data_IF_824626254365
#
_entry.id   IF_824626254365
#
_cell.length_a   1.000
_cell.length_b   1.000
_cell.length_c   1.000
_cell.angle_alpha   90.00
_cell.angle_beta   90.00
_cell.angle_gamma   90.00
#
_symmetry.space_group_name_H-M   'P 1'
#
loop_
_entity.id
_entity.type
_entity.pdbx_description
1 polymer ?
#
# COMPACT_ATOMS: atom_id res chain seq x y z
N UNK A 1 -1.88 -14.56 -28.41
CA UNK A 1 -2.39 -15.13 -29.67
C UNK A 1 -3.56 -14.60 -30.27
N UNK A 2 -3.88 -14.42 -31.27
CA UNK A 2 -4.97 -13.98 -31.50
C UNK A 2 -5.58 -14.42 -32.98
N UNK A 3 -7.05 -14.00 -33.48
CA UNK A 3 -8.06 -14.68 -34.36
C UNK A 3 -7.31 -13.91 -35.23
N UNK A 4 -6.78 -12.95 -35.65
CA UNK A 4 -6.05 -11.73 -36.69
C UNK A 4 -5.43 -11.36 -36.37
N UNK A 5 -4.53 -10.72 -37.21
CA UNK A 5 -3.06 -10.12 -36.94
C UNK A 5 -3.04 -8.25 -36.31
N UNK A 6 -4.47 -7.63 -37.01
CA UNK A 6 -4.79 -6.44 -36.43
C UNK A 6 -5.20 -6.64 -35.01
N UNK A 7 -6.20 -7.26 -34.53
CA UNK A 7 -6.15 -7.69 -33.01
C UNK A 7 -4.99 -7.79 -32.22
N UNK A 8 -4.24 -8.56 -32.00
CA UNK A 8 -2.55 -9.09 -31.77
C UNK A 8 -2.00 -7.82 -31.43
N UNK A 9 -1.69 -7.56 -32.90
CA UNK A 9 -1.05 -6.06 -32.85
C UNK A 9 -1.91 -4.41 -31.91
N UNK A 10 -3.09 -4.78 -32.08
CA UNK A 10 -4.06 -3.71 -30.98
C UNK A 10 -3.57 -4.26 -29.72
N UNK A 11 -3.28 -5.29 -29.19
CA UNK A 11 -3.07 -5.60 -27.90
C UNK A 11 -2.00 -5.45 -27.37
N UNK A 12 -1.07 -5.69 -28.75
CA UNK A 12 0.51 -5.76 -28.16
C UNK A 12 0.89 -4.21 -27.64
N UNK A 13 0.38 -3.05 -28.90
CA UNK A 13 0.62 -1.55 -28.78
C UNK A 13 -0.38 -1.33 -27.31
N UNK A 14 -1.18 -1.72 -27.01
CA UNK A 14 -2.28 -1.64 -25.81
C UNK A 14 -1.00 -1.96 -24.27
N UNK A 15 -1.04 -2.70 -24.54
CA UNK A 15 -0.08 -3.14 -23.11
C UNK A 15 1.07 -2.77 -22.91
N UNK A 16 1.72 -2.68 -24.35
CA UNK A 16 3.09 -1.74 -24.17
C UNK A 16 3.06 -0.46 -23.64
N UNK A 17 1.96 -0.08 -23.59
CA UNK A 17 1.43 1.63 -22.99
C UNK A 17 1.16 1.50 -21.53
N UNK A 18 0.71 0.58 -20.82
CA UNK A 18 0.28 -0.03 -19.56
C UNK A 18 1.50 0.12 -19.08
N UNK A 19 3.16 -0.12 -19.31
CA UNK A 19 4.23 -0.17 -18.73
C UNK A 19 4.61 1.35 -17.86
N UNK A 20 5.00 1.01 -16.53
CA UNK A 20 5.43 2.06 -16.05
C UNK A 20 6.86 1.62 -15.70
N UNK A 21 7.64 2.79 -15.02
CA UNK A 21 8.83 2.90 -14.68
C UNK A 21 9.10 1.49 -13.33
N UNK A 22 8.11 1.42 -12.42
CA UNK A 22 8.04 0.34 -11.39
C UNK A 22 7.91 -1.28 -12.26
N UNK A 23 6.67 -1.47 -13.21
CA UNK A 23 6.50 -2.66 -14.08
C UNK A 23 6.84 -2.44 -15.27
N UNK A 24 7.17 -3.01 -15.83
CA UNK A 24 7.40 -3.55 -17.35
C UNK A 24 6.95 -4.65 -18.20
N UNK A 25 5.90 -4.12 -19.18
CA UNK A 25 5.82 -5.46 -19.95
C UNK A 25 6.40 -5.73 -20.59
N UNK A 26 6.92 -7.38 -21.13
CA UNK A 26 7.64 -7.26 -21.85
C UNK A 26 7.08 -8.47 -22.61
N UNK A 27 6.57 -8.39 -23.75
CA UNK A 27 6.13 -9.38 -25.15
C UNK A 27 6.61 -10.24 -25.35
N UNK A 28 7.08 -11.47 -25.00
CA UNK A 28 7.93 -12.56 -25.23
C UNK A 28 7.64 -13.23 -27.05
N UNK A 29 6.51 -13.01 -27.25
CA UNK A 29 5.95 -13.55 -28.11
C UNK A 29 4.44 -13.12 -28.86
N UNK A 30 4.31 -12.92 -30.03
CA UNK A 30 2.79 -12.81 -30.55
C UNK A 30 2.94 -13.31 -31.84
N UNK A 31 1.58 -13.77 -32.04
CA UNK A 31 0.90 -14.52 -33.53
C UNK A 31 -0.48 -14.82 -33.41
N UNK A 32 -0.55 -15.68 -34.87
CA UNK A 32 -2.00 -15.52 -34.85
C UNK A 32 -2.38 -16.91 -35.36
N UNK A 33 -3.61 -17.48 -34.69
CA UNK A 33 -3.89 -18.79 -34.66
C UNK A 33 -4.34 -19.52 -33.20
N UNK A 34 -4.71 -20.55 -32.98
CA UNK A 34 -4.61 -21.52 -31.90
C UNK A 34 -3.57 -21.42 -30.95
N UNK A 35 -3.42 -21.49 -29.45
CA UNK A 35 -3.01 -21.21 -28.72
C UNK A 35 -1.96 -23.03 -28.72
N UNK A 36 -1.00 -23.23 -29.41
CA UNK A 36 -0.09 -24.51 -29.62
C UNK A 36 0.66 -24.79 -28.01
N UNK A 37 1.05 -25.99 -28.00
CA UNK A 37 2.08 -26.70 -26.85
C UNK A 37 3.55 -25.69 -27.11
N UNK A 38 3.99 -25.54 -28.24
CA UNK A 38 5.35 -24.58 -28.27
C UNK A 38 5.11 -23.10 -27.43
N UNK A 39 3.90 -22.63 -27.96
CA UNK A 39 3.61 -21.36 -27.34
C UNK A 39 3.97 -21.28 -25.36
N UNK A 40 3.44 -22.44 -24.83
CA UNK A 40 2.78 -23.28 -23.81
C UNK A 40 4.83 -23.44 -22.44
N UNK A 41 5.42 -23.82 -23.91
CA UNK A 41 6.66 -24.60 -23.62
C UNK A 41 7.22 -22.87 -23.42
N UNK A 42 7.30 -22.19 -24.46
CA UNK A 42 7.66 -20.77 -24.40
C UNK A 42 7.50 -20.08 -23.29
N UNK A 43 6.07 -20.10 -22.87
CA UNK A 43 5.59 -19.54 -21.58
C UNK A 43 6.43 -19.98 -20.36
N UNK A 44 6.61 -21.34 -20.57
CA UNK A 44 6.78 -21.87 -19.10
C UNK A 44 9.17 -21.91 -18.87
N UNK A 45 9.38 -21.47 -20.00
CA UNK A 45 10.94 -21.17 -20.39
C UNK A 45 10.98 -19.92 -19.85
N UNK A 46 9.85 -18.90 -20.16
CA UNK A 46 9.74 -17.56 -19.93
C UNK A 46 9.31 -16.86 -18.61
N UNK A 47 8.92 -17.74 -17.77
CA UNK A 47 7.71 -17.61 -16.95
C UNK A 47 6.67 -16.43 -16.80
N UNK A 48 6.16 -16.65 -18.09
CA UNK A 48 5.46 -16.02 -18.81
C UNK A 48 4.10 -16.14 -18.89
N UNK A 49 2.81 -15.65 -18.99
CA UNK A 49 1.21 -15.48 -18.78
C UNK A 49 1.12 -15.63 -20.44
N UNK A 50 0.14 -16.15 -21.05
CA UNK A 50 -0.41 -16.44 -22.35
C UNK A 50 -1.82 -15.99 -22.56
N UNK A 51 -2.08 -14.81 -23.53
CA UNK A 51 -3.08 -14.01 -23.62
C UNK A 51 -3.57 -14.60 -24.71
N UNK A 52 -4.57 -15.11 -24.76
CA UNK A 52 -5.96 -15.25 -26.41
C UNK A 52 -6.54 -14.74 -26.49
N UNK A 53 -6.61 -13.88 -27.55
CA UNK A 53 -7.62 -13.21 -28.09
C UNK A 53 -8.88 -13.78 -29.06
N UNK A 54 -9.70 -14.41 -28.85
CA UNK A 54 -10.58 -14.54 -29.76
C UNK A 54 -9.88 -16.21 -30.36
N UNK A 55 -9.54 -16.67 -29.34
CA UNK A 55 -8.08 -18.41 -29.61
C UNK A 55 -8.91 -18.96 -28.35
N UNK A 56 -8.42 -20.52 -28.74
CA UNK A 56 -8.42 -21.26 -27.31
C UNK A 56 -7.13 -22.41 -27.77
N UNK A 57 -6.60 -22.74 -26.62
CA UNK A 57 -5.39 -23.70 -26.72
C UNK A 57 -6.40 -24.91 -27.93
N UNK A 58 -5.13 -25.41 -28.81
CA UNK A 58 -4.87 -26.45 -29.49
C UNK A 58 -4.70 -27.60 -29.14
N UNK A 59 -5.22 -29.19 -29.67
CA UNK A 59 -4.32 -30.37 -28.90
C UNK A 59 -4.02 -30.27 -27.65
N UNK A 60 -2.95 -30.82 -27.04
CA UNK A 60 -2.54 -31.07 -25.71
C UNK A 60 -2.22 -29.81 -25.05
N UNK A 61 -2.44 -28.41 -25.40
CA UNK A 61 -2.01 -27.05 -25.01
C UNK A 61 -2.23 -27.03 -23.71
N UNK A 62 -3.56 -27.06 -23.63
CA UNK A 62 -4.24 -27.12 -22.38
C UNK A 62 -3.86 -27.88 -20.94
N UNK A 63 -4.08 -29.26 -21.59
CA UNK A 63 -3.03 -30.16 -20.37
C UNK A 63 -1.79 -29.76 -20.22
N UNK A 64 -0.84 -29.55 -21.38
CA UNK A 64 0.22 -28.83 -20.78
C UNK A 64 0.69 -27.63 -19.89
N UNK A 65 -0.13 -26.74 -19.72
CA UNK A 65 -0.13 -25.36 -19.64
C UNK A 65 -0.64 -25.77 -18.06
N UNK A 66 -1.88 -26.84 -17.69
CA UNK A 66 -2.09 -26.79 -16.53
C UNK A 66 -1.11 -27.43 -15.68
N UNK A 67 -0.57 -28.95 -16.73
CA UNK A 67 1.10 -29.32 -15.67
C UNK A 67 2.47 -28.52 -15.79
N UNK A 68 2.16 -27.53 -16.81
CA UNK A 68 3.62 -26.53 -16.31
C UNK A 68 3.18 -25.33 -15.33
N UNK A 69 1.86 -25.05 -15.23
CA UNK A 69 1.11 -24.02 -14.24
C UNK A 69 1.22 -22.75 -14.75
N UNK A 70 1.14 -22.51 -16.13
CA UNK A 70 0.73 -21.83 -16.87
C UNK A 70 -0.44 -21.13 -17.03
N UNK A 71 -0.71 -20.06 -16.65
CA UNK A 71 -1.68 -19.07 -16.48
C UNK A 71 -2.13 -19.02 -17.97
N UNK A 72 -3.39 -19.27 -18.94
CA UNK A 72 -3.98 -19.02 -20.01
C UNK A 72 -5.32 -18.53 -20.25
N UNK A 73 -5.14 -17.24 -19.85
CA UNK A 73 -6.40 -16.14 -20.09
C UNK A 73 -6.74 -15.57 -21.87
N UNK A 74 -8.36 -16.02 -21.30
CA UNK A 74 -9.24 -16.32 -23.14
C UNK A 74 -9.57 -14.47 -22.80
N UNK A 75 -9.68 -13.31 -24.00
CA UNK A 75 -10.62 -12.41 -24.06
C UNK A 75 -11.39 -12.67 -25.28
N UNK A 76 -12.31 -11.99 -25.55
CA UNK A 76 -12.81 -11.74 -26.86
C UNK A 76 -13.28 -10.22 -27.21
N UNK A 77 -13.16 -9.12 -25.68
CA UNK A 77 -12.74 -8.19 -26.04
C UNK A 77 -11.23 -7.44 -25.34
N UNK A 78 -11.02 -6.32 -25.94
CA UNK A 78 -9.60 -5.65 -25.60
C UNK A 78 -9.96 -5.10 -24.72
N UNK A 79 -11.05 -4.03 -24.42
CA UNK A 79 -10.71 -3.62 -23.19
C UNK A 79 -10.80 -4.14 -21.90
N UNK A 80 -11.38 -5.42 -22.07
CA UNK A 80 -11.39 -6.69 -20.57
C UNK A 80 -10.15 -7.04 -20.63
N UNK A 81 -9.13 -7.49 -21.77
CA UNK A 81 -7.88 -7.95 -21.38
C UNK A 81 -7.05 -6.94 -20.99
N UNK A 82 -6.93 -5.66 -21.34
CA UNK A 82 -6.20 -4.70 -20.86
C UNK A 82 -6.82 -4.38 -19.35
N UNK A 83 -8.04 -4.39 -18.90
CA UNK A 83 -8.47 -3.92 -17.48
C UNK A 83 -7.60 -5.15 -16.52
N UNK A 84 -7.55 -6.81 -17.35
CA UNK A 84 -7.46 -7.93 -16.25
C UNK A 84 -5.78 -7.65 -15.78
N UNK A 85 -4.86 -7.14 -16.99
CA UNK A 85 -3.86 -7.00 -16.84
C UNK A 85 -3.03 -5.99 -16.29
N UNK A 86 -4.00 -4.59 -16.47
CA UNK A 86 -3.80 -3.09 -15.61
C UNK A 86 -4.06 -3.90 -14.01
N UNK A 87 -5.02 -4.44 -13.38
CA UNK A 87 -5.46 -4.65 -12.07
C UNK A 87 -4.52 -5.78 -11.70
N UNK A 88 -3.95 -6.76 -12.42
CA UNK A 88 -2.59 -7.61 -12.12
C UNK A 88 -1.58 -6.98 -11.70
N UNK A 89 -1.41 -5.74 -12.80
CA UNK A 89 0.36 -5.00 -12.36
C UNK A 89 -0.19 -4.25 -11.27
N UNK A 90 -1.28 -3.61 -10.70
CA UNK A 90 -1.93 -2.82 -9.84
C UNK A 90 -1.35 -3.79 -8.70
N UNK A 91 -1.83 -5.06 -8.48
CA UNK A 91 -1.46 -6.48 -7.17
C UNK A 91 -0.38 -5.78 -7.19
N UNK A 92 0.48 -5.76 -7.86
CA UNK A 92 2.19 -5.89 -8.08
C UNK A 92 2.93 -4.68 -7.02
N UNK A 93 2.22 -3.72 -7.46
CA UNK A 93 2.84 -2.52 -6.86
C UNK A 93 2.59 -2.42 -5.56
N UNK A 94 4.10 -1.86 -5.16
CA UNK A 94 4.51 -2.11 -3.45
C UNK A 94 3.70 -0.33 -3.12
N UNK A 95 2.77 -1.35 -1.96
CA UNK A 95 1.55 -0.13 -1.20
C UNK A 95 2.72 1.13 -1.09
N UNK A 96 1.63 2.28 -1.56
CA UNK A 96 2.51 3.62 -0.74
C UNK A 96 1.67 3.62 0.79
N UNK A 97 2.87 3.96 1.67
CA UNK A 97 2.70 4.76 2.93
C UNK A 97 2.07 6.12 3.33
N UNK A 98 1.21 6.25 3.44
CA UNK A 98 0.09 7.33 3.80
C UNK A 98 0.38 7.94 5.64
N UNK A 99 0.54 8.65 5.77
CA UNK A 99 0.47 8.76 7.60
C UNK A 99 -1.28 9.52 7.31
N UNK A 100 -1.94 9.12 8.35
CA UNK A 100 -3.15 9.37 8.75
C UNK A 100 -3.13 10.19 10.33
N UNK A 101 -3.38 11.32 10.24
CA UNK A 101 -3.19 12.16 11.86
C UNK A 101 -4.39 11.44 12.50
N UNK A 102 -4.46 11.34 13.32
CA UNK A 102 -5.44 10.72 14.19
C UNK A 102 -6.26 11.58 15.34
N UNK A 103 -5.19 12.39 15.84
CA UNK A 103 -5.96 13.41 16.74
C UNK A 103 -4.56 14.27 17.34
N UNK A 104 -4.86 15.17 17.83
CA UNK A 104 -3.89 16.17 18.24
C UNK A 104 -4.70 16.54 19.53
N UNK A 105 -3.53 16.76 20.56
CA UNK A 105 -3.44 17.02 22.30
C UNK A 105 -2.29 18.27 22.32
N UNK A 106 -3.37 19.49 23.61
CA UNK A 106 -2.15 20.18 23.83
C UNK A 106 -1.44 20.28 25.21
N UNK A 107 -0.28 20.30 25.40
CA UNK A 107 0.07 20.15 26.48
C UNK A 107 0.16 21.26 27.52
N UNK A 108 -1.23 21.05 28.43
CA UNK A 108 -1.05 22.45 29.50
C UNK A 108 -0.15 22.13 30.86
N UNK A 109 0.27 20.93 31.21
CA UNK A 109 0.68 21.08 32.57
C UNK A 109 1.94 19.94 32.15
N UNK A 110 3.39 20.52 33.18
CA UNK A 110 4.39 19.31 33.08
C UNK A 110 4.36 18.57 34.58
N UNK A 111 4.52 17.10 34.35
CA UNK A 111 5.12 16.50 35.70
C UNK A 111 6.70 15.81 35.25
N UNK A 112 7.46 16.51 36.24
CA UNK A 112 9.04 15.87 36.47
C UNK A 112 8.67 14.75 37.42
N UNK A 113 9.09 13.34 37.18
CA UNK A 113 8.67 12.50 37.96
C UNK A 113 10.24 12.48 38.55
N UNK A 114 11.02 11.68 39.00
CA UNK A 114 11.90 11.21 39.68
C UNK A 114 11.88 9.83 39.26
N UNK A 115 13.03 9.72 38.19
CA UNK A 115 12.87 7.47 37.69
C UNK A 115 12.91 7.53 36.11
N UNK A 116 11.43 8.41 36.31
CA UNK A 116 10.52 8.29 34.77
C UNK A 116 10.59 9.20 33.95
N UNK A 117 11.09 10.19 34.31
CA UNK A 117 11.16 11.61 33.43
C UNK A 117 9.84 12.67 33.27
N UNK A 118 9.55 13.11 32.48
CA UNK A 118 8.68 14.43 31.92
C UNK A 118 7.85 13.63 31.81
N UNK A 119 6.33 13.54 32.76
CA UNK A 119 5.10 13.44 32.08
C UNK A 119 4.64 14.98 31.19
N UNK A 120 3.84 14.56 30.20
CA UNK A 120 3.10 16.33 29.44
C UNK A 120 1.12 15.75 30.48
N UNK A 121 0.93 16.46 30.92
CA UNK A 121 -0.91 16.66 31.26
C UNK A 121 -1.34 17.46 30.05
N UNK A 122 -1.97 16.68 28.94
CA UNK A 122 -2.20 17.04 27.94
C UNK A 122 -3.65 17.18 27.82
N UNK A 123 -4.85 18.16 27.14
CA UNK A 123 -6.48 17.80 26.44
C UNK A 123 -5.90 17.86 25.39
N UNK A 124 -7.25 16.57 24.56
CA UNK A 124 -7.33 15.96 23.29
C UNK A 124 -8.13 17.11 22.83
N UNK A 125 -7.52 18.09 21.97
CA UNK A 125 -7.93 19.10 21.18
C UNK A 125 -8.85 18.81 19.66
N UNK A 126 -8.51 17.55 19.13
CA UNK A 126 -9.02 16.79 18.41
C UNK A 126 -8.71 15.25 17.59
N UNK A 127 -9.60 15.38 17.54
CA UNK A 127 -9.95 13.28 16.64
C UNK A 127 -9.55 12.41 18.49
N UNK A 128 -8.64 11.99 18.40
CA UNK A 128 -8.11 10.66 19.27
C UNK A 128 -6.52 10.65 19.46
N UNK A 129 -6.14 10.27 20.55
CA UNK A 129 -4.45 10.10 20.66
C UNK A 129 -4.67 8.23 21.54
N UNK A 130 -3.81 7.34 20.38
CA UNK A 130 -3.42 6.43 20.37
C UNK A 130 -2.21 5.99 20.72
N UNK A 131 -2.08 5.04 21.87
CA UNK A 131 -0.82 4.88 22.77
C UNK A 131 0.47 4.02 21.85
N UNK A 132 -0.43 3.12 20.38
CA UNK A 132 0.72 2.55 19.55
C UNK A 132 1.16 3.65 18.10
N UNK A 133 0.40 4.26 18.69
CA UNK A 133 0.63 5.17 17.28
C UNK A 133 2.45 6.18 17.73
N UNK A 134 2.59 6.86 16.35
CA UNK A 134 3.45 7.66 16.41
C UNK A 134 3.23 9.18 16.54
N UNK A 135 4.01 9.90 17.04
CA UNK A 135 3.58 11.14 17.56
C UNK A 135 4.26 12.36 16.85
N UNK A 136 4.39 13.22 16.73
CA UNK A 136 5.02 14.71 16.58
C UNK A 136 4.75 15.91 17.46
N UNK A 137 5.75 16.24 18.32
CA UNK A 137 5.86 17.20 18.99
C UNK A 137 5.72 18.46 17.82
N UNK A 138 5.05 19.57 17.96
CA UNK A 138 4.79 20.70 17.72
C UNK A 138 4.90 21.28 18.59
N UNK A 139 6.15 23.04 17.85
CA UNK A 139 6.10 24.02 19.08
C UNK A 139 6.25 25.24 17.93
N UNK A 140 5.11 26.12 18.39
CA UNK A 140 5.04 27.59 17.62
C UNK A 140 5.15 27.04 15.95
N UNK A 141 4.19 26.35 15.76
CA UNK A 141 4.29 25.04 14.07
C UNK A 141 4.85 24.64 13.58
N UNK A 142 5.78 24.32 14.10
CA UNK A 142 7.36 23.82 13.88
C UNK A 142 7.12 22.43 14.51
N UNK A 143 7.39 21.36 13.90
CA UNK A 143 7.57 19.98 13.88
C UNK A 143 9.11 19.51 14.85
N UNK A 144 9.49 19.49 16.06
CA UNK A 144 10.48 19.41 16.80
C UNK A 144 11.00 18.37 17.26
N UNK A 145 9.89 17.37 17.11
CA UNK A 145 10.52 15.99 17.63
C UNK A 145 9.27 15.36 16.95
N UNK A 146 9.72 13.94 16.40
CA UNK A 146 9.08 12.43 16.07
C UNK A 146 9.29 11.68 16.42
N UNK A 147 8.60 10.94 17.14
CA UNK A 147 8.99 9.46 18.34
C UNK A 147 7.42 8.72 18.32
N UNK A 148 8.02 8.04 19.55
CA UNK A 148 6.39 7.58 20.50
C UNK A 148 6.24 7.21 21.83
N UNK A 149 5.02 7.70 22.40
CA UNK A 149 4.70 7.23 23.03
C UNK A 149 5.18 5.86 24.18
N UNK A 150 5.98 6.49 25.28
CA UNK A 150 6.08 5.08 26.68
C UNK A 150 4.65 4.69 27.11
N UNK A 151 4.12 5.83 27.51
CA UNK A 151 2.81 5.69 28.35
C UNK A 151 1.74 6.86 27.73
N UNK A 152 0.44 6.19 27.82
CA UNK A 152 -0.82 7.16 27.79
C UNK A 152 -1.70 6.77 29.29
N UNK A 153 -1.49 7.57 29.99
CA UNK A 153 -2.64 7.25 31.25
C UNK A 153 -3.75 8.34 31.18
N UNK A 154 -5.02 8.10 32.05
CA UNK A 154 -6.01 8.99 32.62
C UNK A 154 -5.91 8.65 33.72
N UNK A 155 -5.86 9.33 34.43
CA UNK A 155 -5.66 9.42 35.78
C UNK A 155 -4.43 8.75 36.68
N UNK A 156 -4.76 7.71 36.62
CA UNK A 156 -3.43 6.31 37.51
C UNK A 156 -3.60 5.41 36.51
N UNK A 157 -4.70 5.15 35.72
CA UNK A 157 -5.07 3.97 34.59
C UNK A 157 -4.38 4.19 33.40
N UNK A 158 -3.57 3.28 32.57
CA UNK A 158 -3.14 3.05 31.63
C UNK A 158 -3.99 2.63 30.47
N UNK A 159 -4.51 3.82 29.52
CA UNK A 159 -5.30 3.52 28.26
C UNK A 159 -4.88 3.21 27.19
N UNK A 160 -5.47 2.70 26.85
CA UNK A 160 -4.69 2.60 25.03
C UNK A 160 -5.27 3.60 23.86
N UNK A 161 -6.44 4.71 24.15
CA UNK A 161 -6.62 5.58 23.41
C UNK A 161 -7.36 7.06 24.60
N UNK A 162 -7.44 7.71 24.30
CA UNK A 162 -8.15 9.37 24.23
C UNK A 162 -8.41 9.94 23.21
N UNK A 163 -9.85 10.22 23.56
CA UNK A 163 -10.73 10.93 22.58
C UNK A 163 -10.93 12.34 23.12
N UNK A 164 -11.29 13.09 21.96
CA UNK A 164 -11.42 15.01 22.00
C UNK A 164 -11.96 15.60 23.43
N UNK A 165 -11.92 16.40 23.83
CA UNK A 165 -12.24 16.89 25.28
C UNK A 165 -11.92 16.06 26.13
N UNK A 166 -10.72 14.85 26.71
CA UNK A 166 -10.68 14.35 27.93
C UNK A 166 -8.84 14.30 28.08
N UNK A 167 -8.95 14.76 29.05
CA UNK A 167 -7.06 15.03 29.69
C UNK A 167 -6.83 13.92 30.28
N UNK A 168 -5.60 13.85 29.42
CA UNK A 168 -4.41 12.87 29.90
C UNK A 168 -3.22 12.41 30.02
N UNK A 169 -2.24 12.13 30.74
CA UNK A 169 -0.59 12.10 30.96
C UNK A 169 -0.07 11.42 29.67
N UNK A 170 0.76 12.14 29.25
CA UNK A 170 1.48 11.23 28.16
C UNK A 170 2.99 11.25 28.13
N UNK A 171 3.84 10.17 28.60
CA UNK A 171 4.89 10.73 28.71
C UNK A 171 5.53 9.58 26.56
N UNK A 172 6.76 10.63 26.41
CA UNK A 172 7.26 10.47 25.25
C UNK A 172 8.51 9.71 25.28
N UNK A 173 9.04 8.75 24.40
CA UNK A 173 10.32 8.18 24.67
C UNK A 173 11.45 8.88 23.90
N UNK A 174 12.20 8.79 25.17
CA UNK A 174 13.33 9.12 24.38
C UNK A 174 13.34 10.74 24.25
N UNK A 175 12.62 11.59 24.84
CA UNK A 175 12.97 13.41 24.80
C UNK A 175 12.19 14.07 25.54
N UNK A 176 12.42 14.42 26.37
CA UNK A 176 12.22 15.62 27.83
C UNK A 176 12.03 17.39 27.87
N UNK A 177 12.39 17.29 26.54
CA UNK A 177 12.60 19.01 26.70
C UNK A 177 10.93 19.91 25.75
N UNK A 178 10.31 19.05 27.27
CA UNK A 178 8.56 19.63 26.75
C UNK A 178 8.32 20.74 27.16
N UNK A 179 7.27 21.63 26.55
CA UNK A 179 6.65 22.92 27.28
C UNK A 179 5.44 22.71 27.12
N UNK A 180 4.80 23.90 28.41
CA UNK A 180 3.56 24.29 28.35
C UNK A 180 3.25 24.80 26.61
N UNK A 181 2.19 24.46 26.26
CA UNK A 181 1.40 25.00 24.69
C UNK A 181 1.90 23.87 23.79
N UNK A 182 3.26 23.42 23.67
CA UNK A 182 3.34 22.39 22.64
C UNK A 182 2.15 21.55 22.67
N UNK A 183 2.01 20.72 21.30
CA UNK A 183 1.17 20.52 20.34
C UNK A 183 1.75 19.08 20.20
N UNK A 184 1.36 18.01 20.45
CA UNK A 184 1.24 16.17 20.58
C UNK A 184 0.01 16.10 19.34
N UNK A 185 0.92 15.90 18.23
CA UNK A 185 -0.04 15.29 16.67
C UNK A 185 0.54 13.69 17.13
N UNK A 186 -0.94 12.95 17.39
CA UNK A 186 -0.76 11.22 16.94
C UNK A 186 -1.17 11.10 15.66
N UNK A 187 -0.41 10.01 15.09
CA UNK A 187 -0.40 9.46 13.89
C UNK A 187 -0.32 8.28 13.49
N UNK A 188 -0.76 7.36 12.53
CA UNK A 188 0.08 6.44 12.19
C UNK A 188 -0.29 6.27 10.52
N UNK A 189 1.06 4.83 10.28
CA UNK A 189 1.11 4.83 8.50
C UNK A 189 0.09 3.79 8.31
N UNK A 190 -0.97 4.25 7.07
CA UNK A 190 -1.63 2.97 6.01
C UNK A 190 -1.03 3.19 4.88
N UNK A 191 -1.80 1.65 4.85
CA UNK A 191 -1.21 1.39 2.98
C UNK A 191 -1.91 1.77 2.15
N UNK A 192 -1.90 2.35 1.28
CA UNK A 192 -2.76 2.64 -0.19
C UNK A 192 -2.11 2.26 -0.95
N UNK A 193 -3.24 1.14 -1.81
CA UNK A 193 -3.00 0.47 -2.55
C UNK A 193 -2.86 1.34 -3.94
N UNK A 194 -1.44 1.59 -4.44
CA UNK A 194 -1.34 2.42 -5.56
C UNK A 194 -2.24 1.53 -6.78
N UNK A 195 -2.41 3.20 -7.49
CA UNK A 195 -3.48 2.69 -9.07
C UNK A 195 -2.63 3.16 -10.21
N UNK A 196 -2.63 2.20 -11.02
CA UNK A 196 -2.17 2.99 -12.06
C UNK A 196 -2.94 4.22 -12.84
N UNK A 197 -2.48 5.66 -13.56
CA UNK A 197 -3.34 6.18 -13.80
C UNK A 197 -3.09 6.59 -15.62
#
# INVERSE_FOLDING_TARGET
>A
KGDVDGSVEALADSFSKLSTEEIQINIIHKGVGAITETDVMLASASDAIIIGFNVRPAGNAKTLAEKEEIDIRNYSIIYAAIDDLKDAMEGMLSPELKEEITGTAEIRELFKVSKVGTIAGCMITDGKVIRNNRIRLIREGVVIFTGELVALKRFKDDVKEVSKGYDCGMQIKGYNDIKEYDIIESFHEIEIKKKLK
#
